data_IF_381847872544
#
_entry.id   IF_381847872544
#
_cell.length_a   1.000
_cell.length_b   1.000
_cell.length_c   1.000
_cell.angle_alpha   90.00
_cell.angle_beta   90.00
_cell.angle_gamma   90.00
#
_symmetry.space_group_name_H-M   'P 1'
#
loop_
_entity.id
_entity.type
_entity.pdbx_description
1 polymer ?
#
# COMPACT_ATOMS: atom_id res chain seq x y z
N UNK A 1 -29.38 45.12 9.65
CA UNK A 1 -29.04 43.89 8.79
C UNK A 1 -27.60 44.25 8.75
N UNK A 2 -26.49 43.75 9.00
CA UNK A 2 -24.89 43.87 9.42
C UNK A 2 -24.63 42.86 8.00
N UNK A 3 -24.04 44.25 6.88
CA UNK A 3 -23.33 43.28 5.74
C UNK A 3 -22.30 42.65 6.63
N UNK A 4 -22.15 41.20 6.52
CA UNK A 4 -20.70 41.37 6.60
C UNK A 4 -19.92 41.61 5.73
N UNK A 5 -19.05 42.47 6.06
CA UNK A 5 -17.94 42.82 5.12
C UNK A 5 -17.11 41.52 4.35
N UNK A 6 -16.59 41.11 3.11
CA UNK A 6 -16.30 40.12 2.55
C UNK A 6 -14.79 40.67 3.62
N UNK A 7 -14.06 39.47 4.11
CA UNK A 7 -13.09 39.68 4.88
C UNK A 7 -11.61 39.98 3.88
N UNK A 8 -11.22 41.09 3.70
CA UNK A 8 -9.90 41.05 3.00
C UNK A 8 -8.85 40.43 3.15
N UNK A 9 -8.81 38.93 2.71
CA UNK A 9 -7.80 38.44 2.56
C UNK A 9 -7.07 38.64 1.36
N UNK A 10 -5.82 38.94 1.88
CA UNK A 10 -4.56 39.12 0.93
C UNK A 10 -4.18 38.03 -0.06
N UNK A 11 -4.22 38.70 -0.96
CA UNK A 11 -3.75 37.41 -2.01
C UNK A 11 -2.69 36.45 -1.95
N UNK A 12 -1.79 36.61 -1.21
CA UNK A 12 -0.94 34.88 -0.19
C UNK A 12 -1.98 34.68 0.02
N UNK A 13 -2.89 34.74 0.87
CA UNK A 13 -3.66 34.01 1.77
C UNK A 13 -4.63 32.98 0.90
N UNK A 14 -5.57 34.46 0.16
CA UNK A 14 -6.09 33.33 -1.22
C UNK A 14 -5.23 32.15 -1.76
N UNK A 15 -4.12 32.59 -2.29
CA UNK A 15 -3.17 31.40 -2.85
C UNK A 15 -2.81 30.22 -2.42
N UNK A 16 -2.61 30.63 -0.96
CA UNK A 16 -2.47 29.62 0.20
C UNK A 16 -3.48 28.65 0.69
N UNK A 17 -4.62 29.63 0.81
CA UNK A 17 -5.86 28.14 0.85
C UNK A 17 -6.12 27.88 -0.39
N UNK A 18 -5.92 28.00 -1.74
CA UNK A 18 -5.79 26.93 -2.46
C UNK A 18 -4.99 26.18 -2.92
N UNK A 19 -4.13 26.54 -2.62
CA UNK A 19 -2.52 25.12 -2.56
C UNK A 19 -3.53 24.36 -1.24
N UNK A 20 -3.82 24.99 -0.49
CA UNK A 20 -4.26 23.53 0.71
C UNK A 20 -5.21 22.85 -0.05
N UNK A 21 -6.43 23.58 -0.58
CA UNK A 21 -7.57 22.87 -1.46
C UNK A 21 -7.08 21.67 -2.35
N UNK A 22 -5.97 22.04 -3.09
CA UNK A 22 -5.44 21.62 -3.87
C UNK A 22 -4.77 20.18 -3.54
N UNK A 23 -3.87 20.60 -2.32
CA UNK A 23 -2.93 19.14 -1.48
C UNK A 23 -4.79 18.58 -1.26
N UNK A 24 -5.39 18.58 -0.34
CA UNK A 24 -6.22 17.96 0.24
C UNK A 24 -7.01 17.22 -1.09
N UNK A 25 -7.31 17.87 -2.40
CA UNK A 25 -7.96 17.14 -3.10
C UNK A 25 -7.23 15.43 -3.53
N UNK A 26 -5.86 16.39 -4.42
CA UNK A 26 -4.66 15.17 -4.86
C UNK A 26 -4.63 13.96 -3.64
N UNK A 27 -4.35 14.32 -2.58
CA UNK A 27 -4.00 13.55 -1.82
C UNK A 27 -5.62 12.55 -1.38
N UNK A 28 -6.52 12.80 -1.56
CA UNK A 28 -7.74 12.26 -1.74
C UNK A 28 -7.54 11.30 -2.36
N UNK A 29 -7.07 11.71 -3.56
CA UNK A 29 -7.56 10.88 -5.08
C UNK A 29 -6.08 9.84 -4.80
N UNK A 30 -4.62 10.49 -4.55
CA UNK A 30 -3.79 9.47 -4.25
C UNK A 30 -3.68 8.31 -3.07
N UNK A 31 -4.88 8.33 -2.30
CA UNK A 31 -4.64 7.51 -1.03
C UNK A 31 -5.79 6.61 -1.54
N UNK A 32 -7.16 6.80 -2.43
CA UNK A 32 -7.81 6.15 -3.06
C UNK A 32 -7.41 4.90 -3.67
N UNK A 33 -6.15 5.65 -4.75
CA UNK A 33 -5.43 4.95 -5.72
C UNK A 33 -4.36 3.93 -4.99
N UNK A 34 -3.95 4.53 -3.96
CA UNK A 34 -2.80 3.20 -3.25
C UNK A 34 -3.76 2.26 -2.72
N UNK A 35 -5.15 2.40 -2.09
CA UNK A 35 -5.73 1.20 -1.26
C UNK A 35 -6.04 0.51 -2.29
N UNK A 36 -6.94 0.79 -3.66
CA UNK A 36 -7.24 0.20 -5.27
C UNK A 36 -6.40 -0.90 -5.18
N UNK A 37 -5.09 0.28 -5.60
CA UNK A 37 -4.16 -0.55 -6.04
C UNK A 37 -3.19 -1.75 -5.01
N UNK A 38 -3.86 -1.80 -3.12
CA UNK A 38 -3.42 -2.92 -2.57
C UNK A 38 -4.14 -3.90 -2.85
N UNK A 39 -5.25 -3.36 -2.58
CA UNK A 39 -6.69 -4.58 -2.43
C UNK A 39 -6.51 -5.24 -3.23
N UNK A 40 -6.33 -5.03 -4.69
CA UNK A 40 -5.85 -5.61 -6.24
C UNK A 40 -5.01 -6.69 -5.96
N UNK A 41 -3.95 -5.89 -5.56
CA UNK A 41 -3.21 -7.01 -5.04
C UNK A 41 -3.19 -8.00 -4.68
N UNK A 42 -3.85 -7.85 -3.42
CA UNK A 42 -4.41 -8.63 -2.43
C UNK A 42 -5.15 -9.79 -2.92
N UNK A 43 -6.43 -9.59 -3.59
CA UNK A 43 -7.25 -10.25 -4.46
C UNK A 43 -6.65 -11.14 -5.32
N UNK A 44 -5.81 -10.87 -5.98
CA UNK A 44 -4.71 -11.51 -7.44
C UNK A 44 -3.89 -12.69 -6.44
N UNK A 45 -3.57 -12.25 -5.14
CA UNK A 45 -2.85 -13.13 -4.10
C UNK A 45 -3.74 -14.39 -3.57
N UNK A 46 -5.22 -13.65 -3.40
CA UNK A 46 -6.71 -15.11 -2.73
C UNK A 46 -6.58 -15.83 -3.80
N UNK A 47 -6.85 -15.45 -5.25
CA UNK A 47 -7.48 -16.34 -6.20
C UNK A 47 -6.01 -17.52 -6.33
N UNK A 48 -5.03 -17.21 -6.21
CA UNK A 48 -3.67 -18.84 -6.48
C UNK A 48 -3.87 -19.28 -5.47
N UNK A 49 -4.11 -18.89 -4.23
CA UNK A 49 -3.91 -19.60 -2.61
C UNK A 49 -4.63 -20.86 -2.59
N UNK A 50 -5.57 -20.77 -3.38
CA UNK A 50 -6.77 -22.30 -3.86
C UNK A 50 -6.08 -23.54 -4.52
N UNK A 51 -5.15 -22.67 -5.42
CA UNK A 51 -4.50 -23.33 -6.75
C UNK A 51 -2.95 -24.38 -5.81
N UNK A 52 -2.88 -23.17 -4.68
CA UNK A 52 -1.22 -24.07 -3.63
C UNK A 52 -1.77 -24.87 -3.05
N UNK A 53 -3.08 -24.88 -1.85
CA UNK A 53 -3.48 -25.53 -1.35
C UNK A 53 -3.91 -27.47 -2.12
N UNK A 54 -4.30 -27.05 -2.88
CA UNK A 54 -4.88 -27.82 -3.93
C UNK A 54 -3.51 -28.58 -4.51
N UNK A 55 -2.07 -28.11 -4.96
CA UNK A 55 -1.16 -28.97 -5.39
C UNK A 55 -0.03 -29.15 -3.93
N UNK A 56 -0.56 -29.02 -2.92
CA UNK A 56 0.30 -29.11 -1.68
C UNK A 56 -0.12 -30.60 -1.46
N UNK A 57 -1.89 -30.47 -0.96
CA UNK A 57 -2.44 -32.16 -1.01
C UNK A 57 -2.45 -33.03 -1.89
N UNK A 58 -2.29 -32.54 -3.35
CA UNK A 58 -1.36 -33.20 -4.42
C UNK A 58 -0.35 -33.90 -4.32
N UNK A 59 1.06 -33.40 -3.13
CA UNK A 59 2.32 -33.47 -2.95
C UNK A 59 2.18 -34.65 -1.92
N UNK A 60 1.40 -34.66 -1.12
CA UNK A 60 1.65 -35.36 0.74
C UNK A 60 2.46 -36.88 0.29
N UNK A 61 1.55 -37.57 -0.71
CA UNK A 61 1.72 -38.80 -0.81
C UNK A 61 3.32 -38.93 -1.07
N UNK A 62 4.12 -38.07 -2.18
CA UNK A 62 5.33 -38.54 -2.43
C UNK A 62 6.33 -38.52 -1.32
N UNK A 63 5.65 -38.01 -0.23
CA UNK A 63 6.73 -38.25 1.13
C UNK A 63 7.41 -39.48 1.38
N UNK A 64 6.39 -40.16 1.26
CA UNK A 64 6.36 -41.82 1.64
C UNK A 64 6.64 -42.65 0.38
N UNK A 65 7.30 -42.28 -0.56
CA UNK A 65 7.75 -42.96 -1.43
C UNK A 65 9.05 -43.14 -1.94
N UNK A 66 9.29 -43.67 -2.76
CA UNK A 66 10.88 -43.98 -3.21
C UNK A 66 12.13 -42.64 -3.60
N UNK A 67 13.45 -42.67 -3.21
CA UNK A 67 14.43 -41.40 -3.05
C UNK A 67 13.77 -40.86 -4.08
N UNK A 68 13.37 -41.03 -5.36
CA UNK A 68 13.22 -40.14 -6.43
C UNK A 68 11.63 -39.21 -6.24
N UNK A 69 11.24 -39.77 -5.95
CA UNK A 69 9.64 -39.15 -5.47
C UNK A 69 9.66 -38.12 -4.49
N UNK A 70 10.75 -38.89 -3.26
CA UNK A 70 10.95 -37.64 -2.27
C UNK A 70 11.87 -36.54 -2.37
N UNK A 71 12.29 -36.32 -3.83
CA UNK A 71 13.00 -35.05 -4.11
C UNK A 71 12.15 -34.28 -4.95
N UNK A 72 11.20 -34.61 -5.26
CA UNK A 72 9.92 -33.82 -5.55
C UNK A 72 8.75 -33.23 -4.77
N UNK A 73 8.40 -33.88 -3.67
CA UNK A 73 7.99 -33.85 -2.40
C UNK A 73 8.97 -32.13 -1.89
N UNK A 74 10.15 -32.87 -1.59
CA UNK A 74 11.05 -31.36 -0.88
C UNK A 74 11.01 -30.27 -1.57
N UNK A 75 10.93 -30.46 -3.04
CA UNK A 75 10.89 -29.26 -3.85
C UNK A 75 9.53 -28.45 -3.41
N UNK A 76 8.37 -29.21 -3.68
CA UNK A 76 7.00 -28.93 -3.27
C UNK A 76 7.15 -28.07 -1.63
N UNK A 77 7.52 -28.99 -0.86
CA UNK A 77 7.38 -28.60 0.28
C UNK A 77 8.47 -26.72 0.40
N UNK A 78 9.22 -26.57 -0.27
CA UNK A 78 10.11 -25.18 -0.87
C UNK A 78 9.62 -24.55 -0.89
N UNK A 79 9.08 -24.87 -2.18
CA UNK A 79 7.99 -23.60 -2.42
C UNK A 79 6.90 -23.04 -2.28
N UNK A 80 5.77 -23.99 -1.53
CA UNK A 80 4.80 -24.06 -1.12
C UNK A 80 5.26 -23.08 0.54
N UNK A 81 6.28 -23.38 0.88
CA UNK A 81 6.79 -22.93 2.42
C UNK A 81 6.79 -21.04 1.79
N UNK A 82 7.95 -21.38 0.72
CA UNK A 82 8.43 -19.86 0.15
C UNK A 82 7.47 -18.97 0.22
N UNK A 83 5.99 -19.71 -0.37
CA UNK A 83 4.80 -18.92 -0.58
C UNK A 83 4.58 -18.45 0.23
N UNK A 84 3.61 -19.55 1.28
CA UNK A 84 3.16 -18.64 2.37
C UNK A 84 4.05 -17.72 3.19
N UNK A 85 5.37 -17.95 3.29
CA UNK A 85 6.47 -16.73 3.76
C UNK A 85 5.98 -14.83 2.87
N UNK A 86 6.12 -15.20 1.98
CA UNK A 86 5.76 -14.33 1.00
C UNK A 86 4.25 -13.61 1.21
N UNK A 87 3.21 -14.71 1.13
CA UNK A 87 1.81 -14.30 1.90
C UNK A 87 1.71 -13.55 2.65
N UNK A 88 2.56 -14.32 3.83
CA UNK A 88 2.99 -13.28 4.95
C UNK A 88 3.18 -12.06 5.16
N UNK A 89 4.29 -11.58 4.58
CA UNK A 89 5.36 -10.46 4.15
C UNK A 89 3.95 -9.34 3.19
N UNK A 90 3.30 -9.38 2.09
CA UNK A 90 2.22 -8.95 1.30
C UNK A 90 1.27 -8.51 2.32
N UNK A 91 0.62 -9.39 2.93
CA UNK A 91 -0.34 -9.20 4.43
C UNK A 91 0.39 -7.81 5.16
N UNK A 92 1.86 -7.98 5.72
CA UNK A 92 2.23 -7.26 6.27
C UNK A 92 2.25 -5.73 5.65
N UNK A 93 2.64 -5.69 4.32
CA UNK A 93 2.89 -4.57 3.83
C UNK A 93 1.35 -4.07 3.73
N UNK A 94 0.18 -4.63 3.35
CA UNK A 94 -1.09 -4.31 2.85
C UNK A 94 -1.28 -3.66 4.55
N UNK A 95 -1.17 -3.90 5.68
CA UNK A 95 -1.75 -3.45 6.89
C UNK A 95 -0.95 -2.20 6.94
N UNK A 96 0.09 -2.13 6.21
CA UNK A 96 1.25 -1.08 6.88
C UNK A 96 0.59 0.59 5.93
N UNK A 97 0.02 0.12 4.48
CA UNK A 97 -0.31 0.76 3.85
C UNK A 97 -1.71 1.13 4.45
N UNK A 98 -2.36 0.41 5.11
CA UNK A 98 -3.81 1.20 5.41
C UNK A 98 -3.27 2.00 7.25
N UNK A 99 -2.27 1.14 7.91
CA UNK A 99 -1.75 2.41 9.13
C UNK A 99 -1.50 3.58 8.73
N UNK A 100 -0.42 3.68 6.97
CA UNK A 100 0.19 4.79 6.89
C UNK A 100 -0.99 5.94 6.64
N UNK A 101 -2.36 5.57 6.22
CA UNK A 101 -3.53 6.78 5.90
C UNK A 101 -4.20 6.68 7.27
N UNK A 102 -3.85 6.58 8.00
CA UNK A 102 -4.54 6.67 9.41
C UNK A 102 -3.89 7.59 10.16
N UNK A 103 -2.36 7.34 10.34
CA UNK A 103 -1.57 8.05 10.36
C UNK A 103 -1.45 9.57 9.79
N UNK A 104 -1.83 9.40 8.44
CA UNK A 104 -1.73 10.75 7.67
C UNK A 104 -2.81 11.72 8.38
N UNK A 105 -3.90 10.76 8.53
CA UNK A 105 -5.65 11.92 8.77
C UNK A 105 -4.86 12.31 10.53
N UNK A 106 -4.07 11.41 11.47
CA UNK A 106 -4.00 12.51 12.43
C UNK A 106 -2.49 13.55 12.65
N UNK A 107 -1.66 13.03 11.79
CA UNK A 107 -0.55 14.00 11.37
C UNK A 107 -1.04 15.32 11.06
N UNK A 108 -1.75 15.04 9.79
CA UNK A 108 -2.19 16.79 8.88
C UNK A 108 -3.16 17.34 10.08
N UNK A 109 -3.93 16.77 10.45
CA UNK A 109 -5.16 17.36 11.15
C UNK A 109 -4.60 18.73 12.09
N UNK A 110 -4.00 19.23 12.67
CA UNK A 110 -3.35 19.79 13.63
C UNK A 110 -2.84 20.99 12.92
N UNK A 111 -2.05 21.07 11.96
CA UNK A 111 -1.23 21.87 11.10
C UNK A 111 -2.16 22.67 10.32
N UNK A 112 -3.45 21.53 9.50
CA UNK A 112 -4.61 22.14 9.07
C UNK A 112 -5.08 23.19 9.82
N UNK A 113 -5.75 22.91 11.00
CA UNK A 113 -6.38 23.15 12.25
C UNK A 113 -5.92 24.86 12.09
N UNK A 114 -4.54 24.46 12.24
CA UNK A 114 -3.94 25.98 12.60
C UNK A 114 -4.11 27.06 11.60
N UNK A 115 -3.42 26.13 10.69
CA UNK A 115 -3.46 27.30 9.17
C UNK A 115 -5.00 28.05 9.16
N UNK A 116 -6.41 26.81 9.26
CA UNK A 116 -7.21 27.67 8.99
C UNK A 116 -7.38 29.09 10.15
N UNK A 117 -7.58 28.23 11.60
CA UNK A 117 -7.34 29.45 12.74
C UNK A 117 -6.57 31.00 12.47
N UNK A 118 -5.14 30.92 11.79
CA UNK A 118 -4.26 32.12 11.49
C UNK A 118 -4.54 32.05 10.53
N UNK A 119 -4.75 32.31 9.24
CA UNK A 119 -5.66 32.46 8.27
C UNK A 119 -6.70 33.36 8.50
N UNK A 120 -8.06 32.73 9.22
CA UNK A 120 -9.05 33.87 9.54
C UNK A 120 -8.87 35.15 10.60
N UNK A 121 -7.43 34.72 11.00
CA UNK A 121 -6.95 35.55 12.30
C UNK A 121 -6.26 36.39 11.23
N UNK A 122 -5.80 36.53 10.44
CA UNK A 122 -4.69 37.17 9.43
C UNK A 122 -5.13 38.75 9.30
N UNK A 123 -3.88 39.42 9.69
CA UNK A 123 -3.77 40.84 9.69
C UNK A 123 -2.98 41.46 9.13
N UNK A 124 -2.11 40.58 7.93
CA UNK A 124 -1.08 40.67 6.75
C UNK A 124 0.25 40.98 7.23
N UNK A 125 0.80 41.26 8.47
CA UNK A 125 1.73 40.98 9.06
C UNK A 125 2.26 39.69 9.49
N UNK A 126 1.28 38.45 9.86
CA UNK A 126 1.45 37.44 10.14
C UNK A 126 1.91 36.28 9.86
N UNK A 127 3.31 35.87 10.10
CA UNK A 127 4.01 34.94 9.23
C UNK A 127 3.41 33.45 9.21
N UNK A 128 2.55 33.14 10.65
CA UNK A 128 1.91 31.63 10.81
C UNK A 128 1.34 31.55 9.84
N UNK A 129 0.18 31.51 8.95
CA UNK A 129 -0.31 30.80 8.11
C UNK A 129 0.81 30.13 7.32
N UNK A 130 1.61 30.99 6.90
CA UNK A 130 3.02 30.59 5.52
C UNK A 130 3.90 29.39 6.04
N UNK A 131 3.87 29.82 7.77
CA UNK A 131 4.82 28.40 7.98
C UNK A 131 3.87 27.31 8.67
N UNK A 132 2.61 27.96 8.39
CA UNK A 132 1.57 26.15 8.54
C UNK A 132 1.81 25.66 7.66
N UNK A 133 1.20 26.34 6.09
CA UNK A 133 1.32 25.91 5.18
C UNK A 133 2.47 24.85 4.89
N UNK A 134 3.93 25.71 4.95
CA UNK A 134 5.02 24.93 4.95
C UNK A 134 4.98 23.50 5.44
N UNK A 135 4.74 23.69 6.60
CA UNK A 135 4.43 22.21 7.72
C UNK A 135 3.92 21.29 6.51
N UNK A 136 2.38 21.66 6.54
CA UNK A 136 1.35 20.74 5.68
C UNK A 136 2.03 20.17 4.11
N UNK A 137 2.58 21.25 3.71
CA UNK A 137 3.70 20.73 2.40
C UNK A 137 4.16 19.30 2.71
N UNK A 138 5.28 19.71 3.69
CA UNK A 138 6.39 18.48 4.25
C UNK A 138 6.14 17.56 4.49
N UNK A 139 4.96 17.68 5.71
CA UNK A 139 4.02 16.27 5.78
C UNK A 139 3.40 15.44 4.37
N UNK A 140 3.01 16.12 3.52
CA UNK A 140 2.30 15.67 2.10
C UNK A 140 3.43 15.05 2.01
N UNK A 141 4.55 16.00 1.65
CA UNK A 141 6.43 15.07 0.57
C UNK A 141 6.09 13.47 1.40
N UNK A 142 7.01 13.85 2.54
CA UNK A 142 7.15 12.46 3.08
C UNK A 142 6.16 11.71 3.17
N UNK A 143 4.65 11.99 3.58
CA UNK A 143 3.94 10.78 3.06
C UNK A 143 3.47 9.95 2.18
N UNK A 144 3.91 11.00 0.94
CA UNK A 144 3.62 10.21 -0.79
C UNK A 144 4.92 9.28 -0.61
N UNK A 145 6.09 10.44 -0.18
CA UNK A 145 7.27 9.47 -0.33
C UNK A 145 7.18 8.04 0.15
N UNK A 146 6.74 7.99 1.70
CA UNK A 146 6.23 6.46 2.21
C UNK A 146 5.38 5.75 1.30
N UNK A 147 4.36 6.43 0.58
CA UNK A 147 3.22 5.60 0.13
C UNK A 147 3.99 5.51 -0.94
N UNK A 148 4.75 5.99 -1.50
CA UNK A 148 5.22 5.57 -3.08
C UNK A 148 6.47 4.01 -2.74
N UNK A 149 7.01 4.28 -1.84
CA UNK A 149 7.77 3.28 -1.66
C UNK A 149 6.98 2.01 -0.80
N UNK A 150 6.21 1.93 -0.21
CA UNK A 150 5.40 0.58 0.22
C UNK A 150 4.44 0.41 -1.11
N UNK A 151 4.25 0.79 -2.07
CA UNK A 151 3.33 0.21 -3.04
C UNK A 151 4.53 -0.05 -4.60
N UNK A 152 5.74 0.64 -4.03
CA UNK A 152 6.99 -0.46 -4.70
C UNK A 152 7.11 -1.51 -4.00
N UNK A 153 7.68 -1.61 -2.81
CA UNK A 153 8.00 -3.04 -2.42
C UNK A 153 6.60 -3.92 -2.48
N UNK A 154 5.47 -3.56 -1.98
CA UNK A 154 3.81 -4.90 -2.63
C UNK A 154 4.39 -5.17 -4.39
N UNK A 155 4.69 -4.14 -4.66
CA UNK A 155 4.89 -4.62 -6.25
C UNK A 155 6.19 -5.39 -6.86
N UNK A 156 6.92 -5.46 -6.09
CA UNK A 156 8.18 -6.58 -6.04
C UNK A 156 7.93 -7.78 -5.38
N UNK A 157 7.27 -7.56 -4.11
CA UNK A 157 6.57 -9.22 -3.67
C UNK A 157 5.83 -9.98 -4.54
N UNK A 158 4.97 -9.25 -5.60
CA UNK A 158 4.06 -9.47 -6.04
C UNK A 158 5.29 -10.03 -7.40
N UNK A 159 5.80 -9.64 -7.68
CA UNK A 159 6.72 -10.17 -8.49
C UNK A 159 7.74 -11.33 -7.74
N UNK A 160 7.98 -11.45 -7.06
CA UNK A 160 8.55 -12.66 -6.28
C UNK A 160 7.71 -13.79 -6.24
N UNK A 161 6.41 -13.59 -5.75
CA UNK A 161 4.89 -14.29 -5.18
C UNK A 161 5.01 -14.65 -6.98
N UNK A 162 4.86 -14.12 -8.06
CA UNK A 162 4.55 -14.41 -9.35
C UNK A 162 5.45 -15.56 -9.68
N UNK A 163 7.18 -15.30 -9.38
CA UNK A 163 8.24 -16.48 -9.90
C UNK A 163 8.06 -17.81 -8.90
N UNK A 164 7.70 -17.78 -7.81
CA UNK A 164 7.28 -18.66 -6.86
C UNK A 164 6.37 -19.41 -7.90
N UNK A 165 5.21 -18.98 -8.00
CA UNK A 165 3.71 -19.70 -8.68
C UNK A 165 4.62 -20.10 -10.29
N UNK A 166 5.29 -19.39 -11.29
CA UNK A 166 6.02 -20.26 -12.01
C UNK A 166 6.82 -21.72 -11.58
N UNK A 167 7.14 -21.25 -10.99
CA UNK A 167 8.07 -22.91 -10.42
C UNK A 167 7.24 -23.75 -9.97
N UNK A 168 6.04 -23.51 -8.92
CA UNK A 168 4.96 -24.50 -9.06
C UNK A 168 4.37 -24.91 -10.21
N UNK A 169 4.18 -24.49 -10.94
CA UNK A 169 3.28 -25.13 -11.97
C UNK A 169 4.48 -25.51 -12.96
N UNK A 170 5.34 -25.12 -13.15
CA UNK A 170 6.79 -26.15 -13.74
C UNK A 170 7.11 -27.23 -12.55
N UNK A 171 6.54 -27.46 -11.68
CA UNK A 171 7.00 -28.48 -10.54
C UNK A 171 5.79 -29.63 -10.81
N UNK A 172 4.53 -28.86 -10.80
CA UNK A 172 2.92 -29.44 -11.05
C UNK A 172 2.92 -30.55 -12.42
N UNK A 173 3.63 -29.53 -13.93
CA UNK A 173 3.51 -30.03 -14.68
C UNK A 173 4.23 -31.05 -14.88
N UNK A 174 5.47 -31.16 -14.02
CA UNK A 174 6.60 -32.29 -14.30
C UNK A 174 6.31 -33.70 -14.03
N UNK A 175 5.23 -33.25 -12.75
CA UNK A 175 4.38 -34.60 -11.74
C UNK A 175 3.53 -35.10 -12.34
N UNK A 176 2.75 -34.18 -12.85
CA UNK A 176 1.79 -35.23 -14.15
C UNK A 176 1.94 -35.44 -15.53
N UNK A 177 3.51 -35.34 -16.06
CA UNK A 177 3.90 -36.17 -17.17
C UNK A 177 4.80 -37.34 -16.25
N UNK A 178 4.62 -37.73 -15.31
CA UNK A 178 5.09 -38.83 -14.33
C UNK A 178 4.22 -39.97 -14.19
N UNK A 179 2.70 -39.53 -13.80
CA UNK A 179 1.46 -40.21 -13.39
C UNK A 179 1.66 -40.29 -12.10
N UNK A 180 2.55 -38.75 -11.12
CA UNK A 180 2.60 -38.64 -9.76
C UNK A 180 1.67 -37.98 -9.02
N UNK A 181 1.04 -37.14 -9.56
CA UNK A 181 -0.20 -36.52 -9.02
C UNK A 181 -1.13 -36.61 -10.14
#
# INVERSE_FOLDING_TARGET
>A
MGCLAPLPTTPALREGTAALVFFLNNDNELRKESVSQAEQIKQIIQSFNESIDQFEMATLHLGDMNSSTKNYFAQACKHISSIRAQNYQLNSTLASIASLESTYVERMKTPILQFLANATAYTGEDKQPLAQLNTISDLFLELNENRRAKLTSMNNQLGQYMALMIKITALKHALEEKDLI
#
